data_IF_211886563492
#
_entry.id   IF_211886563492
#
_cell.length_a   1.000
_cell.length_b   1.000
_cell.length_c   1.000
_cell.angle_alpha   90.00
_cell.angle_beta   90.00
_cell.angle_gamma   90.00
#
_symmetry.space_group_name_H-M   'P 1'
#
loop_
_entity.id
_entity.type
_entity.pdbx_description
1 polymer ?
#
# COMPACT_ATOMS: atom_id res chain seq x y z
N UNK A 1 37.20 -52.23 3.46
CA UNK A 1 36.16 -52.88 2.95
C UNK A 1 34.56 -52.41 3.35
N UNK A 2 34.18 -51.15 3.00
CA UNK A 2 33.13 -51.72 2.50
C UNK A 2 32.09 -50.95 3.90
N UNK A 3 30.83 -50.02 3.26
CA UNK A 3 30.57 -49.27 2.64
C UNK A 3 29.91 -48.07 2.67
N UNK A 4 30.15 -46.83 2.08
CA UNK A 4 29.42 -45.33 1.92
C UNK A 4 28.53 -45.46 1.70
N UNK A 5 27.36 -45.44 2.31
CA UNK A 5 26.03 -45.65 1.42
C UNK A 5 25.51 -44.43 0.81
N UNK A 6 25.27 -44.52 -1.08
CA UNK A 6 25.27 -42.98 -1.77
C UNK A 6 23.51 -42.93 -1.96
N UNK A 7 23.33 -42.43 -0.53
CA UNK A 7 21.78 -42.01 -1.20
C UNK A 7 21.37 -40.09 -0.44
N UNK A 8 22.46 -39.28 -0.13
CA UNK A 8 22.40 -38.36 0.65
C UNK A 8 22.96 -36.90 -0.93
N UNK A 9 23.16 -37.40 -1.47
CA UNK A 9 23.89 -36.76 -2.47
C UNK A 9 22.96 -36.42 -3.76
N UNK A 10 21.54 -35.86 -3.70
CA UNK A 10 20.93 -34.69 -4.44
C UNK A 10 19.72 -34.51 -4.26
N UNK A 11 19.57 -33.84 -3.26
CA UNK A 11 18.46 -32.69 -3.03
C UNK A 11 19.13 -31.24 -2.65
N UNK A 12 19.56 -31.11 -3.31
CA UNK A 12 20.63 -29.34 -3.28
C UNK A 12 20.21 -29.03 -4.93
N UNK A 13 19.34 -29.10 -5.74
CA UNK A 13 19.52 -27.32 -6.94
C UNK A 13 17.83 -27.68 -7.07
N UNK A 14 17.73 -26.91 -6.11
CA UNK A 14 15.98 -26.24 -6.77
C UNK A 14 16.00 -25.00 -6.13
N UNK A 15 17.13 -24.07 -6.41
CA UNK A 15 17.03 -22.98 -5.75
C UNK A 15 16.52 -22.03 -7.09
N UNK A 16 14.75 -22.09 -7.21
CA UNK A 16 14.49 -21.65 -8.56
C UNK A 16 14.85 -20.23 -8.92
N UNK A 17 14.98 -19.88 -9.71
CA UNK A 17 15.40 -18.15 -10.17
C UNK A 17 14.54 -17.76 -10.60
N UNK A 18 14.17 -16.68 -9.49
CA UNK A 18 13.10 -16.07 -9.59
C UNK A 18 12.95 -15.58 -11.23
N UNK A 19 11.10 -15.77 -11.63
CA UNK A 19 10.95 -15.48 -12.50
C UNK A 19 10.75 -13.95 -13.16
N UNK A 20 11.01 -13.26 -14.47
CA UNK A 20 11.13 -11.78 -14.31
C UNK A 20 10.24 -11.19 -14.18
N UNK A 21 8.99 -11.47 -13.78
CA UNK A 21 7.70 -10.64 -12.93
C UNK A 21 8.01 -10.62 -11.25
N UNK A 22 8.64 -11.77 -10.93
CA UNK A 22 8.62 -11.66 -9.65
C UNK A 22 9.93 -10.74 -8.94
N UNK A 23 11.08 -11.12 -10.22
CA UNK A 23 12.31 -10.00 -9.46
C UNK A 23 11.92 -8.36 -9.98
N UNK A 24 11.00 -8.22 -11.27
CA UNK A 24 10.28 -7.09 -11.66
C UNK A 24 9.38 -6.53 -10.27
N UNK A 25 8.89 -6.96 -9.67
CA UNK A 25 7.60 -7.16 -8.51
C UNK A 25 8.54 -6.59 -7.38
N UNK A 26 9.66 -7.47 -6.87
CA UNK A 26 10.93 -7.37 -5.89
C UNK A 26 11.30 -6.04 -6.16
N UNK A 27 11.78 -5.65 -7.11
CA UNK A 27 12.45 -4.59 -7.73
C UNK A 27 11.45 -3.29 -7.36
N UNK A 28 10.24 -3.10 -7.81
CA UNK A 28 9.37 -2.58 -7.54
C UNK A 28 9.18 -1.97 -6.20
N UNK A 29 9.01 -3.22 -5.65
CA UNK A 29 8.99 -2.88 -3.46
C UNK A 29 9.92 -2.46 -2.99
N UNK A 30 11.01 -2.84 -3.49
CA UNK A 30 12.48 -1.87 -2.98
C UNK A 30 12.13 -0.51 -3.35
N UNK A 31 11.92 0.11 -4.56
CA UNK A 31 11.86 0.92 -4.68
C UNK A 31 11.10 2.04 -4.37
N UNK A 32 9.98 1.28 -3.61
CA UNK A 32 9.07 2.41 -2.33
C UNK A 32 9.46 2.53 -1.55
N UNK A 33 10.25 2.04 -1.00
CA UNK A 33 10.50 1.65 0.25
C UNK A 33 11.52 2.82 0.56
N UNK A 34 10.81 3.79 0.76
CA UNK A 34 11.55 5.30 1.42
C UNK A 34 11.66 4.97 3.03
N UNK A 35 12.50 5.79 3.55
CA UNK A 35 12.62 6.23 4.99
C UNK A 35 10.79 6.53 5.39
N UNK A 36 11.51 5.69 6.59
CA UNK A 36 9.75 6.25 7.38
C UNK A 36 9.48 7.39 7.56
N UNK A 37 7.97 8.11 7.20
CA UNK A 37 7.74 9.27 6.84
C UNK A 37 8.40 9.76 5.72
N UNK A 38 9.08 9.39 4.91
CA UNK A 38 9.92 10.24 3.78
C UNK A 38 8.67 9.44 2.52
N UNK A 39 7.73 10.50 1.51
CA UNK A 39 7.09 10.09 0.69
C UNK A 39 7.34 9.84 -0.50
N UNK A 40 6.64 8.97 -1.54
CA UNK A 40 7.00 8.94 -3.00
C UNK A 40 6.33 9.74 -3.74
N UNK A 41 7.08 9.73 -4.98
CA UNK A 41 6.89 11.19 -6.16
C UNK A 41 4.64 10.82 -5.73
N UNK A 42 4.44 9.72 -5.93
CA UNK A 42 2.75 9.87 -6.12
C UNK A 42 2.13 9.85 -4.66
N UNK A 43 2.89 10.20 -3.69
CA UNK A 43 2.39 10.53 -2.55
C UNK A 43 1.98 12.12 -2.28
N UNK A 44 3.56 12.29 -2.73
CA UNK A 44 3.46 13.90 -2.83
C UNK A 44 2.68 14.46 -3.48
N UNK A 45 2.25 14.03 -4.59
CA UNK A 45 1.22 14.67 -5.72
C UNK A 45 -0.28 14.62 -5.01
N UNK A 46 -0.53 13.15 -4.20
CA UNK A 46 -1.44 13.41 -3.71
C UNK A 46 -1.73 14.14 -2.61
N UNK A 47 -0.78 15.14 -1.73
CA UNK A 47 -0.97 15.51 -0.86
C UNK A 47 -1.04 16.63 -1.15
N UNK A 48 -0.31 16.95 -2.75
CA UNK A 48 -0.93 18.61 -3.04
C UNK A 48 -2.04 18.75 -3.49
N UNK A 49 -3.38 17.85 -3.63
CA UNK A 49 -4.00 17.35 -4.10
C UNK A 49 -5.08 17.74 -2.54
N UNK A 50 -4.40 16.68 -1.60
CA UNK A 50 -5.40 17.21 -0.35
C UNK A 50 -5.05 18.70 0.31
N UNK A 51 -4.12 19.39 -0.02
CA UNK A 51 -3.77 20.76 0.33
C UNK A 51 -4.79 21.15 -0.42
N UNK A 52 -5.13 21.10 -1.55
CA UNK A 52 -6.01 22.15 -2.05
C UNK A 52 -7.60 22.04 -1.43
N UNK A 53 -8.09 20.66 -1.75
CA UNK A 53 -8.85 20.42 -0.80
C UNK A 53 -9.31 20.96 0.57
N UNK A 54 -8.08 21.28 1.58
CA UNK A 54 -8.06 21.89 2.69
C UNK A 54 -8.22 23.45 2.31
N UNK A 55 -7.92 23.79 1.36
CA UNK A 55 -8.18 25.27 1.13
C UNK A 55 -9.11 25.36 0.95
N UNK A 56 -10.13 24.76 -0.32
CA UNK A 56 -11.49 24.59 -0.20
C UNK A 56 -12.42 24.76 0.22
N UNK A 57 -11.76 23.94 1.88
CA UNK A 57 -12.79 23.58 2.40
C UNK A 57 -13.36 22.46 2.72
N UNK A 58 -13.52 21.70 1.18
CA UNK A 58 -14.02 20.08 1.40
C UNK A 58 -13.38 18.99 2.53
N UNK A 59 -12.15 19.62 2.76
CA UNK A 59 -11.46 18.38 4.07
C UNK A 59 -10.85 19.61 5.08
N UNK A 60 -11.08 19.09 6.57
CA UNK A 60 -10.96 20.52 7.50
C UNK A 60 -9.48 19.77 7.55
N UNK A 61 -8.64 18.36 7.44
CA UNK A 61 -7.55 18.16 7.96
C UNK A 61 -7.03 16.91 7.48
N UNK A 62 -5.50 16.65 7.27
CA UNK A 62 -4.98 15.49 6.43
C UNK A 62 -4.07 15.37 7.55
N UNK A 63 -3.28 14.26 7.42
CA UNK A 63 -1.91 14.38 7.54
C UNK A 63 -1.05 12.73 7.30
N UNK A 64 0.13 12.75 6.86
CA UNK A 64 0.98 11.89 6.17
C UNK A 64 1.10 10.27 7.12
N UNK A 65 1.14 9.26 7.21
CA UNK A 65 1.48 8.19 8.22
C UNK A 65 0.73 8.52 9.50
N UNK A 66 0.01 9.08 9.94
CA UNK A 66 -0.25 9.63 11.32
C UNK A 66 -0.86 8.48 12.07
N UNK A 67 -1.77 7.71 11.39
CA UNK A 67 -2.50 6.62 12.05
C UNK A 67 -2.08 5.44 11.74
N UNK A 68 -1.62 4.37 12.99
CA UNK A 68 -1.41 2.94 12.78
C UNK A 68 -2.36 2.05 13.51
N UNK A 69 -3.14 1.70 12.77
CA UNK A 69 -4.18 0.70 13.18
C UNK A 69 -3.63 -1.11 13.72
N UNK A 70 -4.07 -1.10 14.59
CA UNK A 70 -3.49 -3.16 15.00
C UNK A 70 -4.83 -3.65 14.51
N UNK A 71 -4.57 -4.60 13.60
CA UNK A 71 -5.33 -5.57 13.05
C UNK A 71 -5.64 -6.97 14.13
N UNK A 72 -4.47 -7.16 14.33
CA UNK A 72 -3.96 -8.58 14.96
C UNK A 72 -2.71 -8.12 16.08
N UNK A 73 -2.40 -9.18 17.10
CA UNK A 73 -1.08 -9.80 18.02
C UNK A 73 -0.20 -9.32 16.23
N UNK A 74 1.11 -8.69 16.88
CA UNK A 74 2.44 -8.06 15.98
C UNK A 74 1.82 -7.62 14.16
N UNK A 75 0.40 -7.42 14.27
CA UNK A 75 0.04 -6.75 12.93
C UNK A 75 -0.63 -5.41 12.73
N UNK A 76 -0.38 -5.12 11.82
CA UNK A 76 -0.43 -3.35 11.99
C UNK A 76 -0.75 -3.19 10.57
N UNK A 77 -1.83 -2.00 10.25
CA UNK A 77 -2.14 -1.14 8.90
C UNK A 77 -1.24 0.22 9.46
N UNK A 78 -0.74 0.52 8.89
CA UNK A 78 -0.21 1.95 8.54
C UNK A 78 -1.12 2.60 7.51
N UNK A 79 -1.87 3.63 7.16
CA UNK A 79 -2.25 3.94 5.95
C UNK A 79 -1.31 5.60 5.33
N UNK A 80 -1.79 5.68 4.22
CA UNK A 80 -0.48 6.70 3.66
C UNK A 80 -0.93 7.91 4.21
N UNK A 81 -2.42 8.05 4.02
CA UNK A 81 -2.65 9.63 4.61
C UNK A 81 -4.31 9.15 5.68
N UNK A 82 -4.19 9.97 6.69
CA UNK A 82 -5.45 9.94 7.17
C UNK A 82 -6.30 11.19 6.80
N UNK A 83 -7.58 11.80 6.70
CA UNK A 83 -8.45 12.99 6.34
C UNK A 83 -9.42 13.06 7.11
N UNK A 84 -9.68 14.35 7.27
CA UNK A 84 -11.25 14.44 7.75
C UNK A 84 -11.79 15.41 6.51
N UNK A 85 -12.53 14.90 6.28
CA UNK A 85 -13.57 15.60 5.31
C UNK A 85 -14.45 16.44 6.47
N UNK A 86 -15.19 17.53 5.79
CA UNK A 86 -15.97 18.36 6.13
C UNK A 86 -17.31 17.38 7.06
N UNK A 87 -17.31 16.25 6.06
CA UNK A 87 -18.90 15.39 6.76
C UNK A 87 -18.23 15.26 8.30
N UNK A 88 -16.94 14.99 8.63
CA UNK A 88 -16.54 14.96 10.01
C UNK A 88 -16.61 13.05 10.37
N UNK A 89 -16.58 12.22 9.33
CA UNK A 89 -16.36 10.99 9.48
C UNK A 89 -14.91 10.60 8.91
N UNK A 90 -14.01 10.02 9.70
CA UNK A 90 -12.31 10.34 8.91
C UNK A 90 -12.04 8.88 8.05
N UNK A 91 -11.51 9.18 7.19
CA UNK A 91 -11.34 8.72 6.12
C UNK A 91 -9.61 8.29 6.05
N UNK A 92 -8.88 6.67 5.76
CA UNK A 92 -8.01 6.41 5.35
C UNK A 92 -7.69 6.26 3.99
N UNK A 93 -7.09 6.77 3.61
CA UNK A 93 -6.46 7.13 2.11
C UNK A 93 -5.12 6.12 1.94
N UNK A 94 -5.17 4.81 1.31
CA UNK A 94 -3.52 4.06 0.68
C UNK A 94 -3.60 4.59 -0.74
N UNK A 95 -2.29 5.38 -1.03
CA UNK A 95 -2.16 5.66 -2.10
C UNK A 95 -1.28 4.56 -3.14
N UNK A 96 -1.86 4.12 -4.45
CA UNK A 96 -1.20 3.17 -4.74
C UNK A 96 -0.93 3.63 -6.59
N UNK A 97 0.55 3.81 -7.18
CA UNK A 97 0.93 4.46 -8.37
C UNK A 97 0.46 4.04 -9.53
N UNK A 98 -0.12 2.34 -9.53
CA UNK A 98 -1.20 1.75 -10.17
C UNK A 98 -2.36 0.37 -9.69
N UNK A 99 -3.33 0.20 -10.31
CA UNK A 99 -3.76 -0.64 -9.68
C UNK A 99 -3.66 -2.47 -9.71
N UNK A 100 -2.78 -2.27 -10.46
CA UNK A 100 -1.51 -3.70 -11.08
C UNK A 100 -0.51 -3.57 -9.53
N UNK A 101 -0.65 -2.69 -8.53
CA UNK A 101 0.46 -2.50 -7.81
C UNK A 101 -0.04 -3.11 -6.08
N UNK A 102 -1.58 -2.40 -6.44
CA UNK A 102 -2.32 -3.40 -4.99
C UNK A 102 -1.79 -4.65 -4.71
N UNK A 103 -0.65 -4.95 -3.62
CA UNK A 103 -0.79 -6.48 -3.15
C UNK A 103 -2.06 -7.12 -2.53
N UNK A 104 -1.89 -8.27 -2.43
CA UNK A 104 -2.94 -8.80 -2.16
C UNK A 104 -2.60 -8.94 -0.73
N UNK A 105 -1.66 -8.84 0.28
CA UNK A 105 -1.36 -8.60 1.34
C UNK A 105 -2.11 -7.07 2.06
N UNK A 106 -1.77 -5.93 0.88
CA UNK A 106 -2.01 -4.77 1.48
C UNK A 106 -3.75 -4.91 1.12
N UNK A 107 -4.49 -5.41 0.17
CA UNK A 107 -6.13 -5.33 0.00
C UNK A 107 -6.87 -6.24 1.18
N UNK A 108 -6.03 -7.64 1.54
CA UNK A 108 -7.08 -7.93 2.90
C UNK A 108 -6.54 -7.09 4.24
N UNK A 109 -5.32 -6.52 4.56
CA UNK A 109 -5.46 -5.56 5.50
C UNK A 109 -6.11 -4.59 5.70
N UNK A 110 -6.94 -3.96 4.62
CA UNK A 110 -7.34 -2.99 4.56
C UNK A 110 -9.11 -3.23 4.47
N UNK A 111 -9.20 -4.58 4.11
CA UNK A 111 -10.73 -4.83 4.51
C UNK A 111 -10.59 -5.41 5.82
N UNK A 112 -9.83 -6.09 6.32
CA UNK A 112 -9.84 -6.42 7.72
C UNK A 112 -10.02 -4.94 8.40
N UNK A 113 -9.12 -4.13 8.12
CA UNK A 113 -9.55 -2.66 8.87
C UNK A 113 -10.73 -1.85 8.79
N UNK A 114 -11.53 -2.30 7.49
CA UNK A 114 -12.83 -1.22 7.39
C UNK A 114 -13.92 -2.31 8.13
N UNK A 115 -13.39 -3.71 8.29
CA UNK A 115 -14.44 -4.26 8.84
C UNK A 115 -14.30 -3.94 10.75
N UNK A 116 -13.37 -3.81 11.26
CA UNK A 116 -12.95 -3.57 12.49
C UNK A 116 -13.20 -2.07 13.10
N UNK A 117 -12.86 -0.65 12.36
CA UNK A 117 -13.13 0.30 12.29
C UNK A 117 -13.82 0.79 11.86
N UNK A 118 -14.73 1.32 12.72
CA UNK A 118 -15.98 2.86 12.28
C UNK A 118 -15.45 3.69 11.42
N UNK A 119 -14.15 3.23 10.17
CA UNK A 119 -13.41 4.34 9.14
C UNK A 119 -13.99 4.35 8.31
N UNK A 120 -13.85 5.15 6.99
CA UNK A 120 -13.81 4.91 5.77
C UNK A 120 -12.47 4.63 5.29
N UNK A 121 -12.36 3.55 4.43
CA UNK A 121 -11.25 3.12 3.40
C UNK A 121 -11.31 3.07 2.41
N UNK A 122 -10.32 3.75 1.95
CA UNK A 122 -10.09 4.23 0.60
C UNK A 122 -8.94 4.20 -0.41
N UNK A 123 -8.90 3.25 -1.17
CA UNK A 123 -7.38 3.02 -2.13
C UNK A 123 -7.25 4.68 -3.21
N UNK A 124 -6.73 4.56 -3.27
CA UNK A 124 -6.47 5.72 -4.50
C UNK A 124 -5.50 5.71 -5.22
N UNK A 125 -5.87 6.21 -6.98
CA UNK A 125 -4.93 5.48 -7.76
C UNK A 125 -4.51 6.63 -8.74
N UNK A 126 -3.29 7.34 -9.11
CA UNK A 126 -3.77 8.59 -10.56
C UNK A 126 -4.15 8.30 -11.74
N UNK A 127 -4.99 8.92 -11.97
CA UNK A 127 -5.68 9.16 -13.47
C UNK A 127 -4.04 9.82 -14.36
N UNK A 128 -3.94 8.78 -15.98
CA UNK A 128 -3.56 9.31 -16.58
C UNK A 128 -3.75 10.81 -17.14
N UNK A 129 -2.79 11.25 -17.52
CA UNK A 129 -3.10 12.89 -18.27
C UNK A 129 -4.34 12.51 -19.57
N UNK A 130 -3.91 11.90 -20.28
CA UNK A 130 -5.16 11.41 -21.35
C UNK A 130 -6.31 11.35 -20.65
N UNK A 131 -6.78 10.30 -19.98
CA UNK A 131 -8.02 10.73 -19.00
C UNK A 131 -8.41 11.23 -18.64
N UNK A 132 -7.89 12.61 -18.23
CA UNK A 132 -8.52 14.24 -17.82
C UNK A 132 -7.47 13.97 -16.27
N UNK A 133 -6.31 13.31 -16.34
CA UNK A 133 -5.74 13.93 -15.00
C UNK A 133 -6.60 13.45 -13.80
N UNK A 134 -5.82 13.65 -12.55
CA UNK A 134 -6.83 13.77 -11.19
C UNK A 134 -6.47 12.39 -9.94
N UNK A 135 -7.50 11.88 -9.41
CA UNK A 135 -6.95 10.64 -9.34
C UNK A 135 -8.66 9.88 -8.91
N UNK A 136 -8.95 8.45 -9.30
CA UNK A 136 -9.66 7.47 -9.05
C UNK A 136 -9.93 7.02 -7.54
N UNK A 137 -10.72 7.43 -6.85
CA UNK A 137 -10.75 6.89 -5.54
C UNK A 137 -11.67 5.98 -5.55
N UNK A 138 -11.34 4.52 -4.11
CA UNK A 138 -12.34 3.94 -4.23
C UNK A 138 -12.16 3.21 -2.76
N UNK A 139 -13.99 3.02 -2.40
CA UNK A 139 -14.06 2.77 -1.11
C UNK A 139 -13.88 1.08 -1.06
N UNK A 140 -13.05 0.69 0.07
CA UNK A 140 -13.50 -0.69 0.53
C UNK A 140 -14.63 -1.41 1.21
N UNK A 141 -14.82 -2.39 1.10
CA UNK A 141 -16.35 -2.52 2.08
C UNK A 141 -15.90 -4.27 2.29
#
# INVERSE_FOLDING_TARGET
MSGFDPVVSQVLAARGTATPGEAARKVLHALGRLRDGEQNATERRYEAHLEQQRRSGEIQWYMFEGIKLKLAPRTFLTVDYVVLPASGVLEMHDVKGARAIFSDDAKVKMKVAARIFPLVFKVVYPRKARDGGGWDVEEIR
#
